data_IF_117937743732
#
_entry.id   IF_117937743732
#
_cell.length_a   1.000
_cell.length_b   1.000
_cell.length_c   1.000
_cell.angle_alpha   90.00
_cell.angle_beta   90.00
_cell.angle_gamma   90.00
#
_symmetry.space_group_name_H-M   'P 1'
#
loop_
_entity.id
_entity.type
_entity.pdbx_description
1 polymer ?
#
# COMPACT_ATOMS: atom_id res chain seq x y z
N UNK A 1 21.16 -6.10 -10.54
CA UNK A 1 20.41 -5.15 -11.12
C UNK A 1 18.93 -5.37 -10.70
N UNK A 2 18.65 -6.45 -10.66
CA UNK A 2 17.30 -7.22 -10.23
C UNK A 2 16.84 -6.00 -8.65
N UNK A 3 16.94 -6.64 -7.45
CA UNK A 3 16.53 -6.13 -5.91
C UNK A 3 16.31 -4.48 -6.12
N UNK A 4 17.79 -3.97 -7.00
CA UNK A 4 16.86 -2.34 -7.03
C UNK A 4 15.82 -1.68 -7.79
N UNK A 5 15.89 -2.35 -8.51
CA UNK A 5 14.52 -2.37 -9.76
C UNK A 5 13.39 -2.45 -9.08
N UNK A 6 13.60 -3.60 -8.45
CA UNK A 6 12.21 -3.89 -7.52
C UNK A 6 11.99 -3.12 -6.29
N UNK A 7 12.35 -3.05 -5.59
CA UNK A 7 12.96 -1.44 -4.70
C UNK A 7 12.13 -0.14 -5.24
N UNK A 8 12.45 0.47 -6.20
CA UNK A 8 11.80 1.39 -7.03
C UNK A 8 10.74 1.23 -7.40
N UNK A 9 10.48 0.20 -8.04
CA UNK A 9 9.29 -0.18 -8.20
C UNK A 9 7.90 -0.34 -7.45
N UNK A 10 8.22 -0.81 -6.52
CA UNK A 10 6.84 -0.86 -5.05
C UNK A 10 6.77 0.61 -4.83
N UNK A 11 7.91 1.56 -4.94
CA UNK A 11 8.06 2.96 -3.99
C UNK A 11 6.98 3.56 -5.02
N UNK A 12 7.00 2.77 -6.76
CA UNK A 12 6.61 4.30 -7.19
C UNK A 12 5.02 3.84 -7.16
N UNK A 13 4.26 2.09 -6.73
CA UNK A 13 3.28 1.45 -6.82
C UNK A 13 2.71 2.27 -5.56
N UNK A 14 3.00 3.26 -4.90
CA UNK A 14 2.87 3.61 -3.46
C UNK A 14 3.17 2.84 -1.97
N UNK A 15 4.55 2.12 -1.72
CA UNK A 15 4.97 1.86 -0.86
C UNK A 15 6.02 3.09 -0.08
N UNK A 16 6.18 3.13 0.52
CA UNK A 16 6.95 3.60 1.27
C UNK A 16 8.50 2.76 1.35
N UNK A 17 9.79 3.73 1.44
CA UNK A 17 11.04 2.96 1.15
C UNK A 17 10.73 1.66 2.49
N UNK A 18 10.72 2.45 3.18
CA UNK A 18 10.95 1.45 4.53
C UNK A 18 10.25 0.13 4.51
N UNK A 19 8.39 0.21 3.72
CA UNK A 19 7.22 -0.55 3.28
C UNK A 19 8.30 -1.42 2.28
N UNK A 20 8.96 -0.79 1.77
CA UNK A 20 9.23 -2.15 -0.05
C UNK A 20 10.71 -2.59 0.89
N UNK A 21 11.61 -2.14 1.46
CA UNK A 21 12.33 -3.12 2.62
C UNK A 21 12.30 -3.92 2.99
N UNK A 22 11.03 -3.93 3.69
CA UNK A 22 10.37 -4.81 4.87
C UNK A 22 9.98 -5.65 3.73
N UNK A 23 9.33 -5.62 3.04
CA UNK A 23 8.26 -6.32 2.21
C UNK A 23 9.42 -7.27 1.48
N UNK A 24 10.48 -6.81 0.49
CA UNK A 24 11.50 -7.63 -0.39
C UNK A 24 12.53 -8.82 0.81
N UNK A 25 12.59 -8.44 2.32
CA UNK A 25 13.55 -8.53 2.69
C UNK A 25 12.46 -9.92 3.27
N UNK A 26 10.99 -9.68 3.73
CA UNK A 26 10.69 -10.75 4.14
C UNK A 26 10.12 -12.07 2.53
N UNK A 27 10.14 -11.77 1.16
CA UNK A 27 9.53 -12.15 0.23
C UNK A 27 11.12 -12.49 -0.11
N UNK A 28 12.14 -12.65 0.03
CA UNK A 28 13.60 -13.51 -0.19
C UNK A 28 13.82 -14.26 1.03
N UNK A 29 13.45 -13.86 2.62
CA UNK A 29 14.06 -14.74 3.33
C UNK A 29 12.79 -15.73 3.42
N UNK A 30 13.09 -16.84 4.69
CA UNK A 30 11.99 -17.61 5.56
C UNK A 30 11.32 -16.90 6.11
N UNK A 31 10.27 -16.73 6.76
CA UNK A 31 9.59 -16.41 8.06
C UNK A 31 10.80 -15.88 9.09
N UNK A 32 10.65 -14.34 9.33
CA UNK A 32 11.56 -13.57 10.47
C UNK A 32 10.79 -13.58 11.43
N UNK A 33 11.39 -13.46 12.78
CA UNK A 33 10.90 -12.50 14.03
C UNK A 33 11.11 -10.81 13.64
N UNK A 34 10.20 -10.00 14.62
CA UNK A 34 10.69 -8.34 14.44
C UNK A 34 11.79 -8.26 14.81
N UNK A 35 12.53 -8.81 15.69
CA UNK A 35 13.56 -8.61 16.07
C UNK A 35 14.67 -8.82 15.23
N UNK A 36 15.00 -10.04 14.56
CA UNK A 36 15.42 -10.15 13.44
C UNK A 36 15.80 -9.47 11.99
N UNK A 37 14.31 -8.98 11.45
CA UNK A 37 13.84 -7.85 11.02
C UNK A 37 14.53 -6.41 11.00
N UNK A 38 14.47 -6.24 12.25
CA UNK A 38 14.66 -4.84 12.85
C UNK A 38 16.68 -5.01 12.55
N UNK A 39 17.03 -5.99 13.42
CA UNK A 39 18.65 -5.96 13.50
C UNK A 39 19.12 -6.19 11.90
N UNK A 40 18.11 -6.57 10.79
CA UNK A 40 18.68 -6.78 9.52
C UNK A 40 19.21 -5.64 9.05
N UNK A 41 18.06 -5.35 8.81
CA UNK A 41 17.39 -4.15 8.15
C UNK A 41 17.80 -2.52 9.00
N UNK A 42 18.60 -2.91 10.06
CA UNK A 42 18.90 -1.57 10.84
C UNK A 42 17.64 -0.40 10.95
N UNK A 43 16.76 -0.71 10.78
CA UNK A 43 15.21 -0.13 11.12
C UNK A 43 15.01 -0.55 12.89
N UNK A 44 14.68 0.98 13.56
CA UNK A 44 13.75 0.66 15.12
C UNK A 44 12.68 0.08 15.29
N UNK A 45 12.69 -1.17 15.86
CA UNK A 45 11.33 -1.42 16.92
C UNK A 45 10.63 -1.08 16.59
N UNK A 46 10.45 0.57 16.89
CA UNK A 46 9.01 1.70 16.75
C UNK A 46 8.86 1.39 15.54
N UNK A 47 9.35 1.65 14.82
CA UNK A 47 9.12 2.12 13.07
C UNK A 47 8.64 0.80 12.37
N UNK A 48 9.71 -0.49 12.97
CA UNK A 48 9.61 -1.71 11.93
C UNK A 48 7.79 -2.18 12.27
N UNK A 49 7.53 -2.17 13.74
CA UNK A 49 6.41 -2.84 14.34
C UNK A 49 4.84 -1.52 13.44
N UNK A 50 5.40 -0.31 13.35
CA UNK A 50 4.17 0.50 12.78
C UNK A 50 4.46 -0.04 11.12
N UNK A 51 5.30 -0.37 10.23
CA UNK A 51 5.16 -0.82 9.25
C UNK A 51 4.67 -2.05 9.04
N UNK A 52 4.97 -3.21 10.07
CA UNK A 52 4.47 -4.47 9.69
C UNK A 52 3.25 -4.67 10.15
N UNK A 53 2.49 -3.96 10.83
CA UNK A 53 1.16 -3.25 11.14
C UNK A 53 0.64 -2.80 9.85
N UNK A 54 1.31 -1.92 9.61
CA UNK A 54 0.65 -1.51 8.34
C UNK A 54 0.38 -2.36 6.96
N UNK A 55 1.83 -3.29 6.70
CA UNK A 55 1.59 -4.03 5.86
C UNK A 55 0.82 -4.86 5.97
N UNK A 56 0.60 -5.94 7.10
CA UNK A 56 -0.42 -6.79 7.11
C UNK A 56 -1.70 -6.27 7.55
N UNK A 57 -2.24 -5.39 7.44
CA UNK A 57 -3.45 -4.04 7.34
C UNK A 57 -3.99 -4.48 5.76
N UNK A 58 -2.89 -4.19 5.38
CA UNK A 58 -3.07 -4.10 3.95
C UNK A 58 -3.16 -5.80 3.22
N UNK A 59 -2.69 -6.69 3.80
CA UNK A 59 -2.99 -7.68 3.18
C UNK A 59 -1.59 -8.16 2.57
N UNK A 60 -0.35 -7.31 2.66
CA UNK A 60 0.74 -7.70 2.01
C UNK A 60 1.87 -8.55 2.78
N UNK A 61 1.77 -8.52 3.82
CA UNK A 61 2.67 -9.87 4.81
C UNK A 61 1.45 -10.36 5.63
N UNK A 62 2.24 -11.51 5.90
CA UNK A 62 1.22 -12.33 7.38
C UNK A 62 1.65 -12.55 8.57
N UNK A 63 1.02 -12.28 10.05
CA UNK A 63 1.86 -12.48 11.21
C UNK A 63 1.52 -14.37 11.70
N UNK A 64 2.01 -14.98 11.97
CA UNK A 64 1.88 -16.02 12.52
C UNK A 64 1.23 -15.93 13.96
N UNK A 65 -0.28 -16.95 14.59
CA UNK A 65 -0.22 -16.73 15.62
C UNK A 65 0.15 -17.19 17.34
N UNK A 66 1.83 -17.14 16.86
CA UNK A 66 2.47 -18.16 18.04
C UNK A 66 3.34 -16.74 18.48
N UNK A 67 4.08 -17.09 19.72
CA UNK A 67 4.36 -15.77 20.31
C UNK A 67 6.27 -16.79 20.54
N UNK A 68 7.20 -15.88 19.84
CA UNK A 68 6.99 -14.56 18.99
C UNK A 68 6.96 -14.90 18.10
N UNK A 69 5.87 -14.38 17.33
CA UNK A 69 5.37 -14.36 15.67
C UNK A 69 6.60 -13.82 14.96
N UNK A 70 6.16 -14.46 13.63
CA UNK A 70 6.91 -15.06 12.86
C UNK A 70 6.28 -14.39 11.48
N UNK A 71 6.80 -13.54 10.90
CA UNK A 71 6.09 -12.55 9.99
C UNK A 71 7.24 -13.15 8.23
N UNK A 72 5.71 -13.44 7.38
CA UNK A 72 6.48 -13.62 5.89
C UNK A 72 5.49 -12.44 5.10
N UNK A 73 6.17 -12.60 3.51
CA UNK A 73 5.40 -12.19 2.55
C UNK A 73 4.47 -12.75 1.96
N UNK A 74 3.55 -12.23 1.50
CA UNK A 74 2.16 -12.32 0.73
C UNK A 74 2.94 -12.48 -0.37
N UNK A 75 2.72 -13.87 -1.46
CA UNK A 75 3.26 -13.91 -2.79
C UNK A 75 3.23 -12.50 -3.96
N UNK A 76 4.44 -12.44 -4.72
CA UNK A 76 4.94 -10.95 -5.17
C UNK A 76 3.81 -10.84 -5.68
N UNK A 77 2.98 -11.41 -6.84
CA UNK A 77 1.70 -11.43 -7.89
C UNK A 77 0.26 -11.15 -6.85
N UNK A 78 0.02 -11.57 -6.09
CA UNK A 78 -1.03 -11.31 -4.86
C UNK A 78 -0.70 -9.87 -4.72
N UNK A 79 0.17 -9.31 -4.27
CA UNK A 79 0.61 -7.76 -4.04
C UNK A 79 0.44 -6.97 -4.99
N UNK A 80 1.23 -7.33 -6.00
CA UNK A 80 0.84 -6.68 -7.48
C UNK A 80 -0.90 -6.41 -7.49
N UNK A 81 -1.43 -7.94 -7.62
CA UNK A 81 -2.84 -7.39 -7.91
C UNK A 81 -3.30 -7.09 -7.01
N UNK A 82 -3.17 -6.84 -5.75
CA UNK A 82 -3.72 -5.87 -4.51
C UNK A 82 -3.26 -4.05 -5.06
N UNK A 83 -2.64 -4.23 -5.44
CA UNK A 83 -1.62 -2.54 -5.97
C UNK A 83 -3.18 -2.63 -7.28
N UNK A 84 -3.24 -3.12 -8.62
CA UNK A 84 -4.17 -3.10 -9.86
C UNK A 84 -5.40 -3.06 -8.75
N UNK A 85 -6.28 -3.32 -7.95
CA UNK A 85 -7.38 -3.41 -7.14
C UNK A 85 -7.35 -1.93 -6.90
N UNK A 86 -6.90 -1.88 -5.54
CA UNK A 86 -6.52 -0.48 -5.08
C UNK A 86 -6.81 0.76 -6.45
N UNK A 87 -6.06 0.76 -7.06
CA UNK A 87 -6.07 2.06 -8.20
C UNK A 87 -7.14 2.01 -9.14
N UNK A 88 -7.78 0.63 -9.49
CA UNK A 88 -9.25 0.90 -10.15
C UNK A 88 -10.30 1.32 -9.26
N UNK A 89 -9.86 1.15 -8.33
CA UNK A 89 -11.29 1.35 -7.21
C UNK A 89 -11.18 2.90 -6.99
N UNK A 90 -9.75 3.55 -7.16
CA UNK A 90 -9.60 5.14 -7.23
C UNK A 90 -9.92 6.26 -7.77
N UNK A 91 -9.56 4.87 -9.62
CA UNK A 91 -10.03 5.50 -10.40
C UNK A 91 -11.78 5.37 -10.29
N UNK A 92 -12.05 4.62 -10.18
CA UNK A 92 -13.69 4.73 -10.03
C UNK A 92 -14.27 5.74 -8.99
N UNK A 93 -13.84 6.02 -8.16
CA UNK A 93 -14.56 7.33 -7.28
C UNK A 93 -14.10 7.87 -7.68
N UNK A 94 -12.66 8.19 -8.45
CA UNK A 94 -12.60 9.51 -8.82
C UNK A 94 -13.60 9.88 -10.46
N UNK A 95 -13.86 9.04 -10.82
CA UNK A 95 -14.73 9.21 -11.83
C UNK A 95 -16.68 9.60 -11.11
N UNK A 96 -16.97 8.80 -10.08
CA UNK A 96 -17.92 9.00 -9.43
C UNK A 96 -18.01 11.02 -9.18
N UNK A 97 -16.87 10.99 -8.58
CA UNK A 97 -16.69 12.16 -7.78
C UNK A 97 -16.91 13.36 -8.97
N UNK A 98 -16.08 12.89 -10.27
CA UNK A 98 -16.34 13.93 -11.09
C UNK A 98 -18.07 14.29 -11.59
N UNK A 99 -18.42 12.93 -12.07
CA UNK A 99 -19.91 13.30 -12.48
C UNK A 99 -20.44 13.92 -11.46
N UNK A 100 -20.31 13.21 -9.52
CA UNK A 100 -21.78 14.76 -9.29
C UNK A 100 -20.68 15.97 -8.89
N UNK A 101 -19.65 16.56 -9.26
CA UNK A 101 -19.33 17.62 -9.25
C UNK A 101 -19.56 18.41 -10.33
N UNK A 102 -19.57 17.93 -11.38
CA UNK A 102 -20.34 18.53 -13.33
C UNK A 102 -22.01 18.71 -12.87
N UNK A 103 -22.40 17.73 -12.22
CA UNK A 103 -23.91 17.90 -11.98
C UNK A 103 -24.47 18.93 -10.96
N UNK A 104 -23.82 19.27 -10.25
CA UNK A 104 -23.69 20.34 -8.74
C UNK A 104 -23.48 21.51 -9.44
N UNK A 105 -22.26 21.84 -10.34
CA UNK A 105 -21.71 22.60 -10.85
C UNK A 105 -22.82 23.16 -12.05
N UNK A 106 -23.23 22.35 -12.82
CA UNK A 106 -24.37 23.00 -13.55
C UNK A 106 -25.56 23.52 -13.67
N UNK A 107 -25.79 23.05 -11.75
CA UNK A 107 -26.74 22.93 -11.07
C UNK A 107 -27.33 24.70 -10.98
N UNK A 108 -26.19 24.90 -9.97
CA UNK A 108 -25.36 26.02 -9.71
C UNK A 108 -25.63 26.91 -10.94
N UNK A 109 -24.58 26.88 -11.42
CA UNK A 109 -24.89 28.19 -12.97
C UNK A 109 -25.72 28.43 -13.93
N UNK A 110 -26.99 27.20 -13.85
CA UNK A 110 -28.05 27.60 -14.34
C UNK A 110 -28.91 28.43 -13.76
N UNK A 111 -28.99 28.49 -12.18
CA UNK A 111 -29.82 29.17 -11.13
C UNK A 111 -29.79 30.77 -11.87
N UNK A 112 -28.42 31.08 -12.15
CA UNK A 112 -28.14 32.94 -12.46
C UNK A 112 -28.29 32.86 -13.72
N UNK A 113 -28.59 32.26 -14.64
CA UNK A 113 -29.66 33.20 -15.73
C UNK A 113 -30.68 33.98 -15.75
N UNK A 114 -30.37 35.36 -15.90
CA UNK A 114 -31.49 36.01 -15.50
C UNK A 114 -32.79 35.54 -16.93
N UNK A 115 -34.05 35.72 -16.46
CA UNK A 115 -35.07 35.34 -17.20
C UNK A 115 -35.38 36.74 -18.05
N UNK A 116 -34.81 36.86 -19.27
CA UNK A 116 -35.17 37.61 -20.20
C UNK A 116 -37.28 37.42 -20.53
#
# INVERSE_FOLDING_TARGET
MSKKWMLTTLVNLGFTETDAQVYVFLATETPQKARDIAETLKISKQQLYRTLKKLQSKGVINASPEYPAHFSAVLFEKVLDLFVKAKTEQQRALQESMEELLSTWLFITKKDAPKN
#
